data_IF_248010037031
#
_entry.id   IF_248010037031
#
_cell.length_a   1.000
_cell.length_b   1.000
_cell.length_c   1.000
_cell.angle_alpha   90.00
_cell.angle_beta   90.00
_cell.angle_gamma   90.00
#
_symmetry.space_group_name_H-M   'P 1'
#
loop_
_entity.id
_entity.type
_entity.pdbx_description
1 polymer ?
#
# COMPACT_ATOMS: atom_id res chain seq x y z
N UNK A 1 38.05 -60.92 -26.42
CA UNK A 1 37.70 -59.74 -26.32
C UNK A 1 38.70 -58.56 -26.95
N UNK A 2 38.56 -57.64 -27.72
CA UNK A 2 39.35 -56.81 -28.70
C UNK A 2 39.57 -55.63 -27.81
N UNK A 3 40.78 -55.02 -27.34
CA UNK A 3 41.10 -54.31 -26.28
C UNK A 3 40.86 -52.52 -26.73
N UNK A 4 41.13 -52.43 -28.28
CA UNK A 4 40.30 -51.47 -29.06
C UNK A 4 38.98 -50.98 -28.59
N UNK A 5 38.09 -51.96 -28.76
CA UNK A 5 37.02 -51.76 -28.80
C UNK A 5 36.32 -51.75 -27.28
N UNK A 6 36.73 -51.96 -26.09
CA UNK A 6 36.76 -51.88 -24.80
C UNK A 6 37.07 -50.05 -24.48
N UNK A 7 38.24 -49.83 -25.05
CA UNK A 7 38.83 -48.13 -24.79
C UNK A 7 37.86 -47.23 -25.66
N UNK A 8 37.26 -48.31 -27.19
CA UNK A 8 36.16 -46.73 -27.57
C UNK A 8 35.03 -46.75 -26.56
N UNK A 9 34.86 -47.60 -25.86
CA UNK A 9 33.36 -47.80 -25.13
C UNK A 9 33.77 -46.73 -24.27
N UNK A 10 34.43 -46.86 -23.67
CA UNK A 10 34.66 -45.96 -22.29
C UNK A 10 34.80 -45.00 -22.61
N UNK A 11 35.43 -44.68 -23.57
CA UNK A 11 35.66 -42.76 -23.92
C UNK A 11 34.23 -42.26 -24.60
N UNK A 12 33.48 -43.19 -24.95
CA UNK A 12 32.18 -42.49 -25.42
C UNK A 12 31.35 -42.36 -24.06
N UNK A 13 31.44 -43.37 -23.21
CA UNK A 13 30.99 -43.17 -21.62
C UNK A 13 31.28 -42.11 -20.85
N UNK A 14 32.38 -41.99 -20.94
CA UNK A 14 33.01 -40.45 -20.43
C UNK A 14 32.49 -39.28 -20.96
N UNK A 15 32.59 -39.01 -22.87
CA UNK A 15 32.10 -37.99 -22.74
C UNK A 15 30.52 -37.92 -22.61
N UNK A 16 29.58 -38.90 -22.31
CA UNK A 16 28.25 -38.43 -22.09
C UNK A 16 28.44 -38.20 -20.37
N UNK A 17 29.12 -38.79 -19.74
CA UNK A 17 29.02 -38.22 -18.46
C UNK A 17 29.68 -36.96 -18.32
N UNK A 18 30.40 -36.18 -19.51
CA UNK A 18 31.15 -35.25 -18.89
C UNK A 18 29.88 -34.02 -19.21
N UNK A 19 29.12 -34.43 -20.28
CA UNK A 19 27.99 -33.76 -21.29
C UNK A 19 26.92 -33.36 -20.70
N UNK A 20 26.83 -34.45 -19.64
CA UNK A 20 26.10 -34.48 -18.47
C UNK A 20 25.85 -33.66 -17.11
N UNK A 21 27.54 -33.56 -16.67
CA UNK A 21 27.84 -32.88 -15.69
C UNK A 21 27.44 -31.51 -16.35
N UNK A 22 27.77 -30.67 -17.31
CA UNK A 22 27.69 -29.55 -18.02
C UNK A 22 26.19 -29.44 -17.95
N UNK A 23 25.44 -30.21 -18.62
CA UNK A 23 23.86 -29.83 -18.24
C UNK A 23 23.43 -29.72 -16.86
N UNK A 24 23.95 -30.37 -15.78
CA UNK A 24 22.93 -30.28 -14.53
C UNK A 24 24.02 -28.99 -13.99
N UNK A 25 25.18 -28.82 -14.29
CA UNK A 25 25.81 -27.36 -13.72
C UNK A 25 25.52 -25.69 -14.33
N UNK A 26 24.96 -26.00 -15.51
CA UNK A 26 24.33 -25.03 -16.73
C UNK A 26 22.78 -24.76 -15.52
N UNK A 27 22.01 -25.99 -15.55
CA UNK A 27 20.67 -25.89 -14.72
C UNK A 27 20.70 -24.87 -13.09
N UNK A 28 21.89 -25.70 -12.24
CA UNK A 28 22.24 -24.90 -11.26
C UNK A 28 22.52 -23.70 -11.49
N UNK A 29 22.91 -23.20 -12.19
CA UNK A 29 23.72 -21.69 -12.55
C UNK A 29 22.61 -21.12 -13.27
N UNK A 30 21.60 -21.56 -13.93
CA UNK A 30 20.53 -20.99 -13.72
C UNK A 30 19.28 -20.69 -12.91
N UNK A 31 19.26 -22.14 -11.78
CA UNK A 31 18.56 -21.57 -10.74
C UNK A 31 18.86 -20.73 -9.91
N UNK A 32 20.09 -20.39 -9.81
CA UNK A 32 21.21 -19.58 -8.69
C UNK A 32 20.97 -17.85 -9.30
N UNK A 33 20.61 -17.91 -10.96
CA UNK A 33 20.22 -16.19 -11.42
C UNK A 33 19.04 -15.91 -10.85
N UNK A 34 17.99 -17.20 -10.64
CA UNK A 34 16.52 -16.74 -10.32
C UNK A 34 16.08 -16.07 -9.07
N UNK A 35 17.20 -15.18 -8.38
CA UNK A 35 16.18 -14.27 -7.64
C UNK A 35 14.76 -13.56 -7.56
N UNK A 36 13.69 -14.18 -7.41
CA UNK A 36 12.66 -13.34 -7.66
C UNK A 36 12.90 -11.83 -6.88
N UNK A 37 13.49 -10.77 -7.68
CA UNK A 37 12.98 -9.43 -7.12
C UNK A 37 11.53 -9.68 -7.24
N UNK A 38 11.07 -9.90 -6.33
CA UNK A 38 9.61 -9.72 -5.90
C UNK A 38 9.43 -8.65 -4.62
N UNK A 39 9.96 -7.25 -5.11
CA UNK A 39 9.29 -6.61 -4.18
C UNK A 39 7.84 -6.23 -3.60
N UNK A 40 7.60 -7.86 -3.00
CA UNK A 40 6.33 -7.36 -2.17
C UNK A 40 6.92 -8.31 -0.81
N UNK A 41 6.24 -7.62 0.05
CA UNK A 41 6.56 -7.90 1.82
C UNK A 41 6.79 -9.33 2.32
N UNK A 42 7.61 -10.02 2.12
CA UNK A 42 7.57 -11.33 2.80
C UNK A 42 7.83 -11.13 4.30
N UNK A 43 6.57 -11.06 4.94
CA UNK A 43 5.65 -10.97 6.35
C UNK A 43 6.47 -10.04 7.18
N UNK A 44 6.42 -9.04 7.64
CA UNK A 44 7.18 -8.04 8.54
C UNK A 44 7.24 -8.87 9.68
N UNK A 45 8.17 -8.78 10.45
CA UNK A 45 9.07 -9.31 12.07
C UNK A 45 8.01 -8.70 12.76
N UNK A 46 7.17 -7.73 12.24
CA UNK A 46 6.26 -6.91 13.39
C UNK A 46 4.58 -7.45 13.29
N UNK A 47 4.49 -8.18 11.76
CA UNK A 47 3.09 -9.06 12.04
C UNK A 47 3.25 -10.52 12.91
N UNK A 48 4.63 -10.55 12.91
CA UNK A 48 4.92 -12.25 13.62
C UNK A 48 5.23 -12.00 15.13
N UNK A 49 4.91 -10.97 15.78
CA UNK A 49 4.27 -10.26 17.35
C UNK A 49 3.44 -9.59 17.23
N UNK A 50 2.32 -9.70 16.26
CA UNK A 50 1.33 -9.25 16.58
C UNK A 50 1.01 -7.75 16.47
N UNK A 51 1.74 -6.73 16.14
CA UNK A 51 2.33 -5.52 15.63
C UNK A 51 1.74 -5.09 14.35
N UNK A 52 1.27 -3.86 14.37
CA UNK A 52 1.06 -3.25 12.83
C UNK A 52 1.88 -2.72 12.45
N UNK A 53 2.01 -3.08 11.29
CA UNK A 53 3.55 -2.98 10.12
C UNK A 53 3.43 -2.02 9.26
N UNK A 54 2.27 -0.57 9.34
CA UNK A 54 1.70 0.26 8.91
C UNK A 54 0.89 0.97 9.84
N UNK A 55 0.91 2.33 9.62
CA UNK A 55 0.26 3.51 10.30
C UNK A 55 -0.38 4.08 9.30
N UNK A 56 -1.53 4.44 9.31
CA UNK A 56 -2.44 5.44 8.81
C UNK A 56 -3.20 6.27 9.43
N UNK A 57 -2.51 7.65 8.99
CA UNK A 57 -3.12 8.79 10.19
C UNK A 57 -3.71 9.94 9.68
N UNK A 58 -4.12 10.62 10.49
CA UNK A 58 -5.05 12.14 9.75
C UNK A 58 -4.05 13.28 10.67
N UNK A 59 -3.47 13.72 9.93
CA UNK A 59 -2.47 15.51 10.32
C UNK A 59 -3.40 16.69 9.76
N UNK A 60 -2.98 17.57 10.18
CA UNK A 60 -2.94 18.98 9.52
C UNK A 60 -4.55 19.46 9.77
N UNK A 61 -5.40 19.03 10.62
CA UNK A 61 -6.65 19.07 10.10
C UNK A 61 -6.80 20.84 10.90
N UNK A 62 -7.29 21.58 9.66
CA UNK A 62 -7.51 23.08 9.65
C UNK A 62 -8.48 23.54 9.53
N UNK A 63 -9.48 24.23 10.31
CA UNK A 63 -10.45 24.85 9.79
C UNK A 63 -9.99 26.01 8.80
N UNK A 64 -10.22 26.37 7.76
CA UNK A 64 -9.87 27.48 6.45
C UNK A 64 -11.18 28.62 6.75
N UNK A 65 -12.41 27.77 6.69
CA UNK A 65 -13.82 28.69 7.32
C UNK A 65 -14.78 28.29 7.83
N UNK A 66 -15.76 28.76 8.56
CA UNK A 66 -16.46 28.03 8.68
C UNK A 66 -17.34 27.02 8.53
N UNK A 67 -17.25 26.98 6.66
CA UNK A 67 -17.55 26.08 5.68
C UNK A 67 -16.52 25.14 5.05
N UNK A 68 -15.32 25.39 5.44
CA UNK A 68 -14.54 24.34 5.23
C UNK A 68 -13.30 23.99 5.94
N UNK A 69 -12.90 22.76 5.98
CA UNK A 69 -12.12 22.12 6.69
C UNK A 69 -10.83 21.20 5.52
N UNK A 70 -9.57 21.11 6.07
CA UNK A 70 -8.65 20.55 5.40
C UNK A 70 -8.11 19.73 6.23
N UNK A 71 -7.39 18.44 6.39
CA UNK A 71 -6.81 18.06 6.79
C UNK A 71 -5.95 16.36 5.71
N UNK A 72 -5.06 15.74 6.32
CA UNK A 72 -4.15 15.04 5.65
C UNK A 72 -4.27 13.51 5.91
N UNK A 73 -4.25 13.02 4.75
CA UNK A 73 -4.25 11.01 5.14
C UNK A 73 -2.39 11.01 4.83
N UNK A 74 -1.89 10.53 5.86
CA UNK A 74 -0.75 9.86 5.86
C UNK A 74 -0.62 8.42 6.27
N UNK A 75 0.54 7.85 5.30
CA UNK A 75 0.73 6.08 5.49
C UNK A 75 2.02 6.29 6.01
N UNK A 76 2.62 5.08 6.87
CA UNK A 76 3.94 5.27 7.58
C UNK A 76 4.45 4.05 7.56
N UNK A 77 5.62 3.70 6.92
CA UNK A 77 6.36 2.01 7.64
C UNK A 77 6.76 2.15 8.71
N UNK A 78 6.23 0.80 9.60
CA UNK A 78 6.55 0.95 10.88
C UNK A 78 7.74 0.18 11.03
N UNK A 79 7.78 -0.90 10.13
CA UNK A 79 8.80 -1.56 10.16
C UNK A 79 10.40 -1.11 9.32
N UNK A 80 11.36 -0.90 10.76
CA UNK A 80 12.70 -0.38 10.40
C UNK A 80 13.42 -1.88 9.64
N UNK A 81 12.87 -2.76 9.83
CA UNK A 81 14.04 -4.19 9.02
C UNK A 81 13.65 -4.21 7.35
N UNK A 82 12.64 -3.86 7.19
CA UNK A 82 12.43 -4.06 5.64
C UNK A 82 11.72 -2.50 5.10
N UNK A 83 11.49 -2.77 3.59
CA UNK A 83 11.19 -1.30 2.73
C UNK A 83 9.90 -2.25 2.70
N UNK A 84 8.79 -1.47 2.97
CA UNK A 84 7.49 -1.29 2.39
C UNK A 84 6.86 -0.77 0.98
N UNK A 85 6.79 -0.91 0.20
CA UNK A 85 6.58 -1.02 -1.65
C UNK A 85 5.45 -0.94 -1.44
N UNK A 86 4.26 0.13 -1.08
CA UNK A 86 2.91 0.88 -2.21
C UNK A 86 2.41 0.14 -2.81
N UNK A 87 1.67 -0.87 -3.37
CA UNK A 87 1.20 -1.20 -4.41
C UNK A 87 -0.03 -0.44 -4.92
N UNK A 88 -1.10 -0.07 -3.96
CA UNK A 88 -2.37 0.61 -4.01
C UNK A 88 -2.90 0.73 -2.54
N UNK A 89 -3.37 2.35 -2.29
CA UNK A 89 -4.09 2.27 -1.35
C UNK A 89 -5.69 2.70 -1.76
N UNK A 90 -6.39 2.32 -0.75
CA UNK A 90 -7.82 3.08 -1.01
C UNK A 90 -8.69 2.99 0.93
N UNK A 91 -9.11 4.01 1.10
CA UNK A 91 -9.33 4.39 2.32
C UNK A 91 -10.84 4.82 2.37
N UNK A 92 -11.15 4.77 3.75
CA UNK A 92 -12.52 5.19 4.02
C UNK A 92 -12.40 5.92 5.31
N UNK A 93 -12.98 7.19 5.65
CA UNK A 93 -12.78 7.74 7.24
C UNK A 93 -14.39 8.12 7.11
N UNK A 94 -15.05 7.50 8.98
CA UNK A 94 -15.71 7.80 8.75
C UNK A 94 -16.26 9.26 9.90
N UNK A 95 -17.41 9.80 9.20
CA UNK A 95 -17.57 11.34 9.99
C UNK A 95 -18.75 11.52 10.90
N UNK A 96 -18.67 11.79 11.75
CA UNK A 96 -20.26 12.06 12.66
C UNK A 96 -21.03 13.37 11.79
N UNK A 97 -22.26 13.07 11.68
CA UNK A 97 -23.54 13.60 10.24
C UNK A 97 -23.96 14.33 10.69
N UNK A 98 -23.50 14.79 12.61
CA UNK A 98 -24.04 15.79 12.95
C UNK A 98 -23.22 16.76 12.94
N UNK A 99 -22.08 17.17 12.35
CA UNK A 99 -20.87 17.94 12.25
C UNK A 99 -21.45 18.78 10.56
N UNK A 100 -22.11 17.82 10.14
CA UNK A 100 -22.32 18.44 8.75
C UNK A 100 -23.44 19.24 8.94
N UNK A 101 -24.20 19.44 10.09
CA UNK A 101 -25.26 20.27 10.26
C UNK A 101 -26.53 20.75 9.26
N UNK A 102 -26.88 19.36 8.89
CA UNK A 102 -27.85 19.96 7.45
C UNK A 102 -27.76 20.29 6.05
N UNK A 103 -25.88 20.31 6.35
CA UNK A 103 -25.26 21.34 4.60
C UNK A 103 -25.44 19.87 3.65
N UNK A 104 -25.35 20.21 2.32
CA UNK A 104 -24.73 20.01 1.33
C UNK A 104 -23.24 19.53 1.60
N UNK A 105 -22.67 18.69 1.54
CA UNK A 105 -21.25 18.57 1.83
C UNK A 105 -20.43 18.12 -0.04
N UNK A 106 -19.15 18.86 -0.20
CA UNK A 106 -18.52 18.97 -1.07
C UNK A 106 -17.24 18.06 -0.77
N UNK A 107 -16.17 17.21 -1.48
CA UNK A 107 -15.32 16.83 -1.23
C UNK A 107 -14.10 17.17 -2.27
N UNK A 108 -13.03 18.01 -1.97
CA UNK A 108 -11.68 17.65 -2.89
C UNK A 108 -10.50 17.42 -2.40
N UNK A 109 -9.40 16.81 -3.33
CA UNK A 109 -8.23 16.02 -3.24
C UNK A 109 -7.64 17.65 -3.78
N UNK A 110 -6.85 18.01 -2.92
CA UNK A 110 -5.75 19.10 -3.24
C UNK A 110 -4.43 18.65 -4.16
N UNK A 111 -4.33 19.13 -5.16
CA UNK A 111 -3.34 18.69 -6.42
C UNK A 111 -2.03 18.64 -5.55
N UNK A 112 -1.42 18.09 -5.69
CA UNK A 112 0.72 18.15 -5.75
C UNK A 112 0.97 18.42 -4.12
N UNK A 113 -0.23 17.62 -3.21
CA UNK A 113 -0.03 17.25 -1.84
C UNK A 113 0.62 16.44 -1.46
N UNK A 114 0.18 14.48 -2.52
CA UNK A 114 0.52 14.07 -2.37
C UNK A 114 1.93 13.85 -2.38
N UNK A 115 2.73 12.64 -1.44
CA UNK A 115 4.21 12.43 -1.87
C UNK A 115 4.44 11.22 -2.82
N UNK A 116 3.05 10.36 -2.80
CA UNK A 116 3.04 9.00 -3.34
C UNK A 116 3.72 9.47 -4.94
N UNK A 117 3.90 7.92 -5.97
CA UNK A 117 4.31 8.52 -7.33
C UNK A 117 3.04 8.76 -7.94
N UNK A 118 3.10 9.94 -8.83
CA UNK A 118 1.66 10.03 -9.20
C UNK A 118 0.56 9.44 -9.94
N UNK A 119 1.21 8.32 -9.83
CA UNK A 119 0.13 7.21 -10.80
C UNK A 119 -0.45 6.22 -9.29
N UNK A 120 -0.33 6.64 -7.93
CA UNK A 120 -0.58 6.28 -7.40
C UNK A 120 -1.41 6.77 -6.19
N UNK A 121 -1.09 8.55 -6.32
CA UNK A 121 -1.62 9.43 -5.68
C UNK A 121 -3.54 9.24 -6.17
N UNK A 122 -4.07 9.37 -4.88
CA UNK A 122 -5.56 9.27 -5.16
C UNK A 122 -6.19 10.60 -6.26
N UNK A 123 -6.73 10.08 -7.26
CA UNK A 123 -8.18 11.37 -8.22
C UNK A 123 -9.14 11.02 -7.86
N UNK A 124 -10.13 10.01 -7.12
CA UNK A 124 -11.55 9.90 -6.82
C UNK A 124 -12.11 9.85 -5.50
N UNK A 125 -12.59 10.30 -5.44
CA UNK A 125 -13.20 11.08 -3.59
C UNK A 125 -14.38 11.27 -3.93
N UNK A 126 -15.30 10.67 -2.94
CA UNK A 126 -16.76 10.39 -2.72
C UNK A 126 -17.08 10.77 -1.18
N UNK A 127 -18.50 11.53 -1.48
CA UNK A 127 -19.37 11.55 0.22
C UNK A 127 -20.29 11.27 0.02
N UNK A 128 -20.59 10.22 1.07
CA UNK A 128 -21.64 9.23 1.66
C UNK A 128 -22.36 9.54 2.51
N UNK A 129 -23.76 10.00 2.20
CA UNK A 129 -24.22 10.43 3.47
C UNK A 129 -24.90 9.82 3.79
N UNK A 130 -24.70 9.87 5.46
CA UNK A 130 -25.12 8.68 6.36
C UNK A 130 -25.47 6.95 6.00
N UNK A 131 -24.93 6.52 6.88
CA UNK A 131 -24.71 4.86 6.15
C UNK A 131 -25.77 4.07 6.94
N UNK A 132 -26.51 3.32 6.35
CA UNK A 132 -27.50 2.13 6.48
C UNK A 132 -27.07 1.36 7.69
N UNK A 133 -25.71 1.00 7.49
CA UNK A 133 -25.35 -0.11 8.47
C UNK A 133 -24.37 0.71 9.62
N UNK A 134 -24.38 2.10 9.72
CA UNK A 134 -24.22 2.68 11.30
C UNK A 134 -24.46 4.16 11.06
N UNK A 135 -25.77 4.40 11.58
CA UNK A 135 -26.62 5.85 11.58
C UNK A 135 -25.96 6.90 12.36
N UNK A 136 -25.74 7.58 11.89
CA UNK A 136 -25.07 9.06 12.66
C UNK A 136 -23.97 9.06 11.88
N UNK A 137 -23.12 8.05 11.25
CA UNK A 137 -22.16 8.65 10.82
C UNK A 137 -22.12 8.29 9.05
N UNK A 138 -21.23 9.43 8.53
CA UNK A 138 -21.20 10.03 7.23
C UNK A 138 -19.63 9.11 6.60
N UNK A 139 -19.48 9.09 5.38
CA UNK A 139 -18.42 7.83 5.17
C UNK A 139 -17.51 9.15 4.13
N UNK A 140 -16.63 9.30 3.84
CA UNK A 140 -15.17 9.62 2.82
C UNK A 140 -14.80 8.56 2.52
N UNK A 141 -15.25 8.21 0.88
CA UNK A 141 -14.45 7.27 0.23
C UNK A 141 -13.36 7.90 -0.41
N UNK A 142 -12.01 7.35 -0.68
CA UNK A 142 -11.23 7.55 -1.51
C UNK A 142 -11.02 6.05 -2.33
N UNK A 143 -10.51 6.68 -3.70
CA UNK A 143 -10.73 5.30 -4.18
C UNK A 143 -9.07 4.85 -4.37
N UNK A 144 -8.66 3.68 -5.21
CA UNK A 144 -7.42 3.16 -5.49
C UNK A 144 -6.88 3.82 -6.75
N UNK A 145 -5.81 4.35 -7.15
CA UNK A 145 -5.34 3.56 -8.28
C UNK A 145 -5.01 2.77 -8.66
N UNK A 146 -4.80 2.11 -10.01
CA UNK A 146 -4.31 0.51 -10.78
C UNK A 146 -3.06 0.74 -9.92
N UNK A 147 -2.59 -0.59 -9.42
CA UNK A 147 -1.06 -0.73 -9.14
C UNK A 147 0.19 -0.03 -10.14
N UNK A 148 0.76 -0.12 -10.43
CA UNK A 148 2.37 0.86 -11.18
C UNK A 148 3.24 -0.78 -11.01
N UNK A 149 2.72 -1.50 -10.93
CA UNK A 149 3.80 -2.77 -11.12
C UNK A 149 5.28 -2.78 -9.99
N UNK A 150 5.70 -3.55 -10.38
CA UNK A 150 6.75 -3.91 -8.81
C UNK A 150 7.92 -3.40 -8.94
N UNK A 151 8.37 -2.53 -7.76
CA UNK A 151 9.41 -1.66 -8.65
C UNK A 151 9.28 -0.19 -8.53
N UNK A 152 7.83 0.12 -8.94
CA UNK A 152 7.59 1.08 -9.16
C UNK A 152 6.91 2.06 -8.02
N UNK A 153 6.91 1.16 -7.32
CA UNK A 153 5.53 1.90 -5.96
C UNK A 153 6.57 2.85 -4.96
N UNK A 154 6.03 3.41 -4.36
CA UNK A 154 6.23 3.95 -3.10
C UNK A 154 6.89 3.79 -2.42
N UNK A 155 8.36 3.22 -1.88
CA UNK A 155 8.70 3.05 -0.65
C UNK A 155 8.43 3.92 0.34
N UNK A 156 7.59 3.25 1.41
CA UNK A 156 7.14 4.03 2.38
C UNK A 156 7.86 4.53 3.49
N UNK A 157 7.72 5.58 3.82
CA UNK A 157 8.66 6.61 4.73
C UNK A 157 8.48 5.99 5.93
N UNK A 158 9.60 5.41 6.88
CA UNK A 158 9.21 5.09 7.82
C UNK A 158 9.89 6.60 9.34
N UNK A 159 9.91 7.34 8.61
CA UNK A 159 10.16 8.67 9.68
C UNK A 159 8.99 9.03 10.34
N UNK A 160 8.52 9.68 11.48
CA UNK A 160 7.40 10.22 12.07
C UNK A 160 6.24 10.20 11.14
N UNK A 161 6.56 11.34 10.39
CA UNK A 161 5.34 11.78 9.98
C UNK A 161 4.73 10.47 8.40
N UNK A 162 5.46 10.01 8.04
CA UNK A 162 4.88 8.92 7.02
C UNK A 162 5.42 9.78 5.28
N UNK A 163 4.39 9.17 4.56
CA UNK A 163 4.38 9.74 3.40
C UNK A 163 2.20 10.15 3.47
N UNK A 164 2.44 11.54 2.47
CA UNK A 164 1.49 12.08 2.49
C UNK A 164 0.45 11.11 0.92
N UNK A 165 -0.71 10.62 1.51
CA UNK A 165 -1.53 10.12 0.28
C UNK A 165 -2.06 11.21 -0.27
N UNK A 166 -2.86 11.99 0.35
CA UNK A 166 -3.93 13.10 0.17
C UNK A 166 -3.54 13.95 0.81
N UNK A 167 -3.81 15.12 0.78
CA UNK A 167 -4.89 16.78 1.29
C UNK A 167 -6.34 16.69 1.02
N UNK A 168 -7.38 16.80 1.82
CA UNK A 168 -8.81 16.38 1.58
C UNK A 168 -8.99 18.32 2.15
N UNK A 169 -9.96 18.45 1.16
CA UNK A 169 -10.69 19.67 1.27
C UNK A 169 -12.41 19.20 1.90
N UNK A 170 -12.75 19.91 2.71
CA UNK A 170 -14.09 19.04 3.15
C UNK A 170 -14.74 20.47 2.93
N UNK A 171 -15.95 20.81 2.15
CA UNK A 171 -17.09 21.95 1.96
C UNK A 171 -17.94 22.15 2.30
N UNK A 172 -18.84 22.97 3.37
CA UNK A 172 -20.16 22.36 3.39
C UNK A 172 -21.06 23.90 2.87
N UNK A 173 -21.94 23.64 2.42
CA UNK A 173 -23.21 24.69 2.01
C UNK A 173 -23.48 25.67 3.08
N UNK A 174 -23.34 24.82 4.49
CA UNK A 174 -24.24 25.75 6.09
C UNK A 174 -22.63 25.54 6.85
N UNK A 175 -22.26 26.47 7.54
CA UNK A 175 -21.65 26.60 8.25
C UNK A 175 -21.87 25.45 9.57
N UNK A 176 -20.39 24.31 9.57
CA UNK A 176 -20.38 23.25 10.71
C UNK A 176 -20.49 23.44 11.81
N UNK A 177 -21.09 22.72 12.54
CA UNK A 177 -21.66 22.85 14.04
C UNK A 177 -20.55 23.37 15.01
N UNK A 178 -20.33 24.57 14.64
CA UNK A 178 -19.07 25.06 15.85
C UNK A 178 -17.65 24.47 16.19
N UNK A 179 -16.96 24.43 16.54
CA UNK A 179 -15.44 24.47 16.27
C UNK A 179 -15.26 22.76 16.88
N UNK A 180 -15.95 21.94 16.67
CA UNK A 180 -15.46 20.25 16.73
C UNK A 180 -13.78 20.13 16.02
N UNK A 181 -13.53 19.20 16.69
CA UNK A 181 -12.26 18.90 16.26
C UNK A 181 -12.81 16.93 16.23
N UNK A 182 -12.97 16.97 14.30
CA UNK A 182 -13.32 15.63 14.51
C UNK A 182 -12.56 14.53 15.00
N UNK A 183 -13.60 13.50 15.88
CA UNK A 183 -13.12 12.50 16.68
C UNK A 183 -13.04 11.47 15.16
N UNK A 184 -11.19 11.40 15.15
CA UNK A 184 -11.05 10.76 13.33
C UNK A 184 -10.95 8.86 13.98
N UNK A 185 -12.02 8.53 14.55
CA UNK A 185 -11.80 7.11 15.03
C UNK A 185 -11.35 6.27 13.63
N UNK A 186 -9.77 5.38 13.84
CA UNK A 186 -9.73 4.55 12.44
C UNK A 186 -10.22 2.95 13.61
N UNK A 187 -11.22 2.35 12.56
CA UNK A 187 -11.29 0.98 13.12
C UNK A 187 -10.63 -0.22 11.95
N UNK A 188 -9.38 -0.37 12.66
CA UNK A 188 -8.86 -1.84 11.36
C UNK A 188 -9.84 -2.95 12.14
N UNK A 189 -10.84 -3.15 11.21
CA UNK A 189 -11.01 -4.64 11.25
C UNK A 189 -10.13 -5.55 10.92
N UNK A 190 -9.94 -6.42 11.76
CA UNK A 190 -9.54 -7.64 11.34
C UNK A 190 -10.40 -8.26 10.54
N UNK A 191 -10.40 -8.17 9.38
CA UNK A 191 -11.27 -9.00 8.64
C UNK A 191 -11.05 -10.31 8.68
N UNK A 192 -11.08 -11.32 9.46
CA UNK A 192 -11.30 -12.94 9.60
C UNK A 192 -11.80 -13.05 8.21
N UNK A 193 -11.09 -14.04 7.30
CA UNK A 193 -11.76 -14.89 6.46
C UNK A 193 -12.06 -16.39 6.67
#
# INVERSE_FOLDING_TARGET
MNSTFYQSYKIQAMKKQVNYQKKVILLFAILALVFPTSAQRMFSAKDAVGESAFEISIHNIVQKTDRSVEFDLYLRDMDASQDFELATIQAGILINSSFINGGSVSLRLIQGYSTLNPLQAPEKIEFVNELDCLPGFSLIRIASRSAVGQGNGTILSKKRSGDCVARINLSSSVPFAVKYKPDLIFTSNAATL
#
